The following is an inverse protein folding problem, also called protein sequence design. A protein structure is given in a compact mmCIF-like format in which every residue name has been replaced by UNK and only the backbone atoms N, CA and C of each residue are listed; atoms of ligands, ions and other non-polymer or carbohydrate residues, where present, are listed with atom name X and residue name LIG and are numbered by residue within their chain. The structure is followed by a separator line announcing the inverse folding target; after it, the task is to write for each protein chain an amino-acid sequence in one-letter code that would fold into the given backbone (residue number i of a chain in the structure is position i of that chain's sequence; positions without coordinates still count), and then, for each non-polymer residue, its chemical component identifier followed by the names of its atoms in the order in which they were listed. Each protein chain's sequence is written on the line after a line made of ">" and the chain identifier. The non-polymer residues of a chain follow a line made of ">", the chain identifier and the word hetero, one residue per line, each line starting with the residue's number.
data_IF_174244069183
#
_entry.id   IF_174244069183
#
_cell.length_a   1.000
_cell.length_b   1.000
_cell.length_c   1.000
_cell.angle_alpha   90.00
_cell.angle_beta   90.00
_cell.angle_gamma   90.00
#
_symmetry.space_group_name_H-M   'P 1'
#
loop_
_entity.id
_entity.type
_entity.pdbx_description
1 polymer ?
#
# COMPACT_ATOMS: atom_id res chain seq x y z
N UNK A 1 0.57 -27.96 -10.50
CA UNK A 1 0.34 -26.31 -10.66
C UNK A 1 0.94 -25.63 -11.79
N UNK A 2 0.11 -24.64 -13.05
CA UNK A 2 0.98 -24.01 -13.07
C UNK A 2 1.88 -22.86 -12.09
N UNK A 3 2.88 -22.23 -13.00
CA UNK A 3 3.91 -21.58 -12.10
C UNK A 3 3.64 -20.26 -11.84
N UNK A 4 3.55 -19.77 -10.79
CA UNK A 4 3.02 -18.75 -10.48
C UNK A 4 3.59 -17.41 -11.34
N UNK A 5 2.47 -16.37 -11.48
CA UNK A 5 2.89 -15.61 -12.59
C UNK A 5 3.30 -14.00 -11.06
N UNK A 6 2.92 -13.09 -12.02
CA UNK A 6 3.42 -11.96 -11.24
C UNK A 6 2.11 -11.49 -10.74
N UNK A 7 1.27 -11.49 -11.77
CA UNK A 7 -0.24 -11.28 -11.64
C UNK A 7 -0.99 -12.29 -10.72
N UNK A 8 -0.93 -13.39 -10.79
CA UNK A 8 -1.07 -14.32 -9.45
C UNK A 8 -0.28 -13.83 -8.05
N UNK A 9 0.86 -13.26 -8.04
CA UNK A 9 1.92 -13.04 -6.94
C UNK A 9 0.99 -11.72 -6.32
N UNK A 10 0.56 -10.93 -7.49
CA UNK A 10 -0.10 -9.75 -6.93
C UNK A 10 -1.13 -9.78 -6.10
N UNK A 11 -2.01 -10.51 -7.10
CA UNK A 11 -3.59 -11.06 -6.15
C UNK A 11 -3.34 -11.44 -5.17
N UNK A 12 -2.40 -12.73 -4.64
CA UNK A 12 -1.92 -13.33 -3.10
C UNK A 12 -1.84 -11.89 -2.74
N UNK A 13 -1.46 -10.46 -2.63
CA UNK A 13 -0.32 -9.73 -2.03
C UNK A 13 -1.66 -9.02 -1.55
N UNK A 14 -2.90 -8.31 -2.55
CA UNK A 14 -3.78 -7.83 -2.50
C UNK A 14 -4.71 -8.76 -1.67
N UNK A 15 -4.89 -9.65 -1.19
CA UNK A 15 -6.23 -10.26 -0.83
C UNK A 15 -4.79 -10.46 0.57
N UNK A 16 -3.68 -10.14 1.00
CA UNK A 16 -3.31 -10.45 2.15
C UNK A 16 -3.15 -8.84 2.88
N UNK A 17 -3.30 -7.63 2.09
CA UNK A 17 -3.14 -6.29 2.38
C UNK A 17 -4.77 -6.40 2.72
N UNK A 18 -5.89 -7.02 1.63
CA UNK A 18 -7.19 -6.86 2.50
C UNK A 18 -7.64 -7.34 3.93
N UNK A 19 -6.78 -8.81 3.94
CA UNK A 19 -7.08 -9.34 5.31
C UNK A 19 -6.38 -8.45 5.85
N UNK A 20 -5.47 -7.66 6.13
CA UNK A 20 -4.83 -7.16 7.16
C UNK A 20 -5.46 -5.66 7.46
N UNK A 21 -6.35 -5.01 6.46
CA UNK A 21 -6.86 -4.51 7.04
C UNK A 21 -8.39 -4.31 7.58
N UNK A 22 -8.84 -5.49 7.31
CA UNK A 22 -9.84 -6.17 8.33
C UNK A 22 -9.76 -6.03 10.09
N UNK A 23 -8.37 -6.82 9.61
CA UNK A 23 -7.46 -6.88 11.18
C UNK A 23 -7.40 -5.49 11.72
N UNK A 24 -6.81 -4.36 11.10
CA UNK A 24 -6.67 -2.99 11.42
C UNK A 24 -7.79 -2.49 12.07
N UNK A 25 -8.78 -2.51 11.19
CA UNK A 25 -10.95 -1.98 11.46
C UNK A 25 -10.68 -3.08 12.77
N UNK A 26 -10.40 -3.67 12.98
CA UNK A 26 -10.68 -4.73 14.26
C UNK A 26 -9.91 -4.13 15.47
N UNK A 27 -8.87 -3.94 15.58
CA UNK A 27 -7.82 -3.70 16.54
C UNK A 27 -8.44 -1.41 16.96
N UNK A 28 -8.71 -1.33 15.86
CA UNK A 28 -9.15 0.20 15.80
C UNK A 28 -10.49 0.22 16.58
N UNK A 29 -11.33 -1.01 16.87
CA UNK A 29 -12.51 -0.98 17.33
C UNK A 29 -12.16 -1.33 18.77
N UNK A 30 -11.26 -2.51 18.93
CA UNK A 30 -11.12 -2.33 20.35
C UNK A 30 -10.60 -1.20 21.11
N UNK A 31 -9.25 -0.50 20.49
CA UNK A 31 -8.69 1.12 20.92
C UNK A 31 -9.99 2.07 21.25
N UNK A 32 -10.71 2.12 20.62
CA UNK A 32 -12.16 3.15 20.59
C UNK A 32 -12.63 2.64 21.54
N UNK A 33 -13.05 1.03 22.43
CA UNK A 33 -13.81 0.99 23.27
C UNK A 33 -12.41 1.11 24.52
N UNK A 34 -11.54 1.31 24.41
CA UNK A 34 -10.66 1.18 25.67
C UNK A 34 -10.57 3.12 26.03
N UNK A 35 -10.69 3.50 25.06
CA UNK A 35 -10.69 4.96 24.94
C UNK A 35 -12.07 5.56 25.76
N UNK A 36 -12.89 5.42 25.41
CA UNK A 36 -14.34 5.31 26.11
C UNK A 36 -14.21 5.01 27.73
N UNK A 37 -13.67 3.94 27.68
CA UNK A 37 -13.26 3.63 29.27
C UNK A 37 -12.78 4.48 30.14
N UNK A 38 -11.04 4.35 29.14
CA UNK A 38 -10.30 5.34 30.15
C UNK A 38 -10.70 6.76 30.44
N UNK A 39 -11.69 7.33 29.69
CA UNK A 39 -11.96 8.67 29.52
C UNK A 39 -13.38 8.54 30.54
N UNK A 40 -13.90 7.88 30.83
CA UNK A 40 -14.63 7.53 31.77
C UNK A 40 -14.04 7.43 33.18
N UNK A 41 -12.97 6.67 33.44
CA UNK A 41 -12.21 6.61 34.86
C UNK A 41 -11.52 7.83 35.44
N UNK A 42 -11.28 7.60 36.33
CA UNK A 42 -10.99 8.65 37.35
C UNK A 42 -9.04 8.20 37.32
N UNK A 43 -8.23 9.08 37.97
CA UNK A 43 -7.05 8.33 37.67
C UNK A 43 -6.76 8.04 39.21
N UNK A 44 -5.90 6.35 39.11
CA UNK A 44 -5.85 5.40 39.43
C UNK A 44 -5.17 3.96 39.13
N UNK A 45 -5.37 3.23 39.76
CA UNK A 45 -4.81 1.72 39.83
C UNK A 45 -5.20 1.44 38.29
N UNK A 46 -6.63 1.40 38.52
CA UNK A 46 -7.54 0.68 37.93
C UNK A 46 -7.41 1.18 36.38
N UNK A 47 -7.63 2.49 35.95
CA UNK A 47 -7.21 3.34 34.70
C UNK A 47 -6.01 2.67 34.64
N UNK A 48 -4.71 2.76 35.12
CA UNK A 48 -3.42 2.15 34.92
C UNK A 48 -3.69 1.29 34.61
N UNK A 49 -4.15 0.17 34.67
CA UNK A 49 -4.24 -1.64 34.70
C UNK A 49 -5.14 -1.54 32.58
N UNK A 50 -6.19 -0.51 32.73
CA UNK A 50 -6.79 0.02 31.62
C UNK A 50 -5.88 0.10 30.37
N UNK A 51 -5.23 1.15 30.75
CA UNK A 51 -4.42 1.80 29.84
C UNK A 51 -3.16 0.93 29.43
N UNK A 52 -2.61 0.07 30.71
CA UNK A 52 -1.59 -1.29 30.21
C UNK A 52 -2.32 -1.75 29.04
N UNK A 53 -3.45 -2.23 28.98
CA UNK A 53 -4.13 -2.92 28.10
C UNK A 53 -4.48 -2.48 26.60
N UNK A 54 -4.24 -1.05 26.69
CA UNK A 54 -4.71 -0.64 25.63
C UNK A 54 -3.57 -0.22 24.76
N UNK A 55 -2.45 0.04 25.41
CA UNK A 55 -0.94 0.07 24.74
C UNK A 55 -0.77 -1.27 24.37
N UNK A 56 -0.94 -2.14 24.90
CA UNK A 56 -0.40 -3.61 23.72
C UNK A 56 -1.53 -3.65 22.65
N UNK A 57 -2.44 -3.10 22.42
CA UNK A 57 -3.46 -3.19 21.49
C UNK A 57 -2.99 -2.24 20.41
N UNK A 58 -2.77 -1.28 21.00
CA UNK A 58 -1.65 0.01 20.04
C UNK A 58 -0.91 -0.62 19.49
N UNK A 59 0.30 -1.12 20.26
CA UNK A 59 1.57 -2.03 19.27
C UNK A 59 1.05 -2.99 18.39
N UNK A 60 0.17 -3.54 18.97
CA UNK A 60 -0.66 -5.02 17.76
C UNK A 60 -1.06 -4.04 16.34
N UNK A 61 -1.68 -2.84 16.41
CA UNK A 61 -2.28 -2.31 15.72
C UNK A 61 -1.09 -1.21 15.02
N UNK A 62 0.37 -0.68 15.66
CA UNK A 62 1.29 -0.63 14.39
C UNK A 62 2.27 -1.55 13.88
N UNK A 63 2.13 -2.85 14.75
CA UNK A 63 2.79 -3.98 14.03
C UNK A 63 1.89 -4.68 12.37
N UNK A 64 0.68 -4.52 13.05
CA UNK A 64 -0.67 -4.72 11.10
C UNK A 64 -0.39 -3.82 10.85
N UNK A 65 -0.32 -2.28 11.05
CA UNK A 65 0.25 -1.14 9.71
C UNK A 65 1.51 -1.27 8.97
N UNK A 66 2.48 -1.82 9.92
CA UNK A 66 3.93 -2.07 9.23
C UNK A 66 3.43 -3.08 8.24
N UNK A 67 2.98 -4.05 8.66
CA UNK A 67 3.08 -5.46 7.84
C UNK A 67 2.11 -4.92 6.79
N UNK A 68 0.97 -4.39 7.01
CA UNK A 68 -0.08 -4.07 5.48
C UNK A 68 1.37 -3.05 4.41
N UNK A 69 1.65 -2.14 5.11
CA UNK A 69 2.46 -1.02 4.48
C UNK A 69 3.44 -1.76 3.37
N UNK A 70 4.21 -2.99 4.17
CA UNK A 70 5.29 -3.54 3.16
C UNK A 70 4.54 -4.30 2.85
N UNK A 71 3.43 -4.91 2.65
CA UNK A 71 3.01 -6.23 1.22
C UNK A 71 2.30 -4.71 0.07
N UNK A 72 1.93 -3.85 0.72
CA UNK A 72 1.62 -2.74 -0.40
C UNK A 72 2.88 -2.15 -0.93
N UNK A 73 3.76 -1.49 -0.62
CA UNK A 73 5.05 -1.46 -1.21
C UNK A 73 5.33 -2.86 -2.56
N UNK A 74 5.25 -4.00 -1.44
CA UNK A 74 5.70 -5.50 -2.48
C UNK A 74 4.96 -5.19 -3.62
N UNK A 75 3.42 -5.17 -3.23
CA UNK A 75 2.46 -5.13 -4.49
C UNK A 75 3.39 -4.58 -5.68
N UNK A 76 2.86 -2.87 -5.25
CA UNK A 76 3.59 -1.89 -6.22
C UNK A 76 4.70 -1.69 -7.11
N UNK A 77 5.74 -2.57 -6.30
CA UNK A 77 6.87 -3.05 -6.92
C UNK A 77 6.68 -3.73 -7.78
N UNK A 78 5.73 -4.88 -7.96
CA UNK A 78 5.24 -6.23 -8.53
C UNK A 78 4.56 -5.70 -9.72
N UNK A 79 3.67 -4.27 -9.70
CA UNK A 79 2.83 -3.98 -10.56
C UNK A 79 3.96 -2.88 -11.48
N UNK A 80 5.47 -2.60 -11.14
CA UNK A 80 5.89 -1.91 -12.06
C UNK A 80 6.86 -2.87 -13.19
N UNK A 81 6.90 -3.84 -12.32
CA UNK A 81 7.96 -5.03 -13.11
C UNK A 81 6.98 -5.76 -13.66
N UNK A 82 5.48 -6.07 -13.95
CA UNK A 82 4.68 -6.13 -14.54
C UNK A 82 4.24 -5.26 -15.70
N UNK A 83 4.24 -4.12 -15.75
CA UNK A 83 3.85 -2.64 -16.93
C UNK A 83 5.23 -2.83 -17.50
N UNK A 84 6.75 -2.97 -16.85
CA UNK A 84 7.64 -3.26 -17.34
C UNK A 84 7.93 -4.56 -19.00
N UNK A 85 7.04 -5.57 -18.27
CA UNK A 85 7.48 -6.69 -18.74
C UNK A 85 6.20 -6.72 -20.44
N UNK A 86 5.04 -5.84 -19.99
CA UNK A 86 4.38 -5.39 -21.46
C UNK A 86 5.01 -4.44 -22.09
N UNK A 87 5.64 -3.29 -21.52
CA UNK A 87 6.52 -2.69 -22.44
C UNK A 87 7.28 -3.35 -23.10
N UNK A 88 7.99 -4.38 -23.10
CA UNK A 88 9.08 -5.33 -23.44
C UNK A 88 8.08 -6.36 -24.51
N UNK A 89 7.06 -6.66 -23.81
CA UNK A 89 6.53 -7.45 -25.27
C UNK A 89 6.08 -6.77 -26.48
N UNK A 90 6.05 -5.22 -25.81
CA UNK A 90 5.39 -4.32 -27.36
C UNK A 90 6.18 -3.88 -27.84
N UNK A 91 7.76 -3.86 -27.58
CA UNK A 91 8.92 -3.50 -28.61
C UNK A 91 9.45 -4.54 -28.98
N UNK A 92 8.85 -6.12 -28.35
CA UNK A 92 9.57 -7.12 -29.47
C UNK A 92 8.52 -7.12 -30.45
N UNK A 93 7.22 -7.08 -30.10
CA UNK A 93 6.21 -7.28 -31.59
C UNK A 93 6.92 -6.38 -32.62
N UNK A 94 6.81 -4.68 -32.16
CA UNK A 94 7.56 -3.81 -33.09
C UNK A 94 8.51 -4.61 -33.62
N UNK A 95 9.62 -4.76 -33.38
CA UNK A 95 11.18 -6.08 -33.40
C UNK A 95 10.66 -6.66 -34.15
N UNK A 96 9.86 -7.60 -34.26
CA UNK A 96 9.00 -8.83 -35.02
C UNK A 96 8.25 -8.29 -36.15
N UNK A 97 8.12 -6.86 -35.99
CA UNK A 97 7.20 -6.42 -37.40
C UNK A 97 8.20 -6.22 -38.47
N UNK A 98 9.38 -5.30 -37.79
CA UNK A 98 10.77 -4.74 -38.38
C UNK A 98 11.45 -5.64 -39.27
N UNK A 99 11.56 -6.46 -38.40
CA UNK A 99 12.63 -7.95 -38.97
C UNK A 99 11.30 -8.71 -40.05
N UNK A 100 10.32 -8.79 -39.81
CA UNK A 100 9.49 -9.16 -41.19
C UNK A 100 9.55 -7.96 -42.43
N UNK A 101 9.09 -6.59 -42.12
CA UNK A 101 8.93 -5.76 -43.13
C UNK A 101 10.71 -5.48 -43.79
N UNK A 102 11.61 -5.74 -43.02
CA UNK A 102 13.16 -5.59 -43.64
C UNK A 102 13.35 -7.22 -44.12
N UNK A 103 13.12 -8.10 -44.08
CA UNK A 103 13.03 -9.39 -44.83
C UNK A 103 12.34 -8.92 -46.06
N UNK A 104 11.03 -8.24 -46.01
CA UNK A 104 10.62 -8.46 -47.29
C UNK A 104 11.06 -7.28 -48.60
N UNK A 105 11.32 -6.12 -47.43
CA UNK A 105 12.26 -5.25 -48.13
C UNK A 105 13.47 -5.81 -48.97
N UNK A 106 14.13 -6.32 -48.27
CA UNK A 106 15.49 -7.25 -49.01
C UNK A 106 15.14 -8.20 -49.80
N UNK A 107 13.85 -9.04 -49.85
CA UNK A 107 13.43 -9.53 -51.21
C UNK A 107 13.01 -8.72 -52.53
N UNK A 108 12.87 -7.34 -52.40
CA UNK A 108 12.61 -6.28 -53.34
C UNK A 108 13.32 -5.81 -53.79
N UNK A 109 14.54 -5.33 -53.44
CA UNK A 109 15.30 -4.11 -53.12
C UNK A 109 16.71 -4.65 -53.37
N UNK A 110 17.41 -5.44 -52.78
CA UNK A 110 18.70 -6.30 -52.55
C UNK A 110 19.08 -5.78 -51.49
N UNK A 111 20.55 -6.43 -51.38
CA UNK A 111 21.19 -5.99 -49.37
C UNK A 111 20.40 -5.17 -48.81
N UNK A 112 19.87 -5.04 -48.27
CA UNK A 112 20.31 -3.82 -46.69
C UNK A 112 21.40 -4.69 -45.40
N UNK A 113 22.53 -3.45 -45.23
CA UNK A 113 23.16 -3.97 -43.81
C UNK A 113 22.23 -4.19 -42.66
N UNK A 114 22.84 -5.74 -42.17
CA UNK A 114 22.03 -6.29 -40.88
C UNK A 114 22.53 -5.62 -39.60
N UNK A 115 23.92 -5.19 -39.27
CA UNK A 115 24.74 -5.25 -38.38
C UNK A 115 24.11 -3.89 -37.42
N UNK A 116 23.83 -3.21 -37.50
CA UNK A 116 22.65 -2.28 -37.03
C UNK A 116 21.69 -2.90 -35.79
N UNK A 117 20.96 -3.87 -36.36
CA UNK A 117 19.86 -4.70 -35.89
C UNK A 117 20.15 -5.65 -34.76
N UNK A 118 21.55 -6.39 -35.20
CA UNK A 118 22.13 -7.10 -34.27
C UNK A 118 22.38 -6.05 -32.43
N UNK A 119 23.31 -4.85 -33.22
CA UNK A 119 23.69 -4.05 -31.86
C UNK A 119 22.75 -3.79 -31.14
N UNK A 120 21.44 -3.46 -31.69
CA UNK A 120 19.93 -3.15 -30.49
C UNK A 120 19.50 -4.65 -30.04
N UNK A 121 19.95 -5.79 -30.57
CA UNK A 121 19.53 -6.94 -29.81
C UNK A 121 20.50 -7.01 -28.37
N UNK A 122 21.50 -6.65 -28.84
CA UNK A 122 22.97 -6.57 -27.44
C UNK A 122 22.38 -5.65 -26.51
N UNK A 123 21.85 -4.27 -26.80
CA UNK A 123 21.50 -3.37 -25.43
C UNK A 123 20.01 -3.74 -25.01
N UNK A 124 19.49 -4.64 -25.80
CA UNK A 124 17.96 -5.05 -24.79
C UNK A 124 19.04 -6.00 -23.72
N UNK A 125 19.68 -6.98 -24.44
CA UNK A 125 20.37 -7.81 -23.10
C UNK A 125 20.74 -7.04 -22.01
N UNK A 126 21.45 -5.91 -21.71
CA UNK A 126 21.73 -5.06 -21.57
C UNK A 126 20.80 -4.71 -20.40
N UNK A 127 20.00 -4.05 -20.98
CA UNK A 127 18.60 -3.54 -19.86
C UNK A 127 17.85 -5.03 -18.87
N UNK A 128 17.95 -6.22 -19.68
CA UNK A 128 17.48 -6.83 -19.26
C UNK A 128 18.24 -7.18 -17.42
N UNK A 129 19.64 -6.79 -17.86
CA UNK A 129 20.53 -6.94 -16.61
C UNK A 129 20.33 -5.93 -15.12
N UNK A 130 20.29 -5.06 -16.22
CA UNK A 130 19.76 -3.47 -15.34
C UNK A 130 18.30 -4.07 -14.34
N UNK A 131 17.64 -4.43 -14.95
CA UNK A 131 16.23 -4.82 -14.21
C UNK A 131 16.73 -5.97 -12.72
N UNK A 132 17.70 -7.00 -13.32
CA UNK A 132 18.37 -7.66 -12.18
C UNK A 132 18.76 -7.02 -10.98
N UNK A 133 19.19 -5.81 -11.16
CA UNK A 133 19.93 -5.07 -10.46
C UNK A 133 19.06 -3.77 -9.99
N UNK A 134 17.89 -3.82 -9.78
CA UNK A 134 16.87 -2.51 -9.66
C UNK A 134 16.46 -4.03 -8.43
N UNK A 135 15.89 -4.92 -8.89
CA UNK A 135 15.79 -6.42 -8.16
C UNK A 135 16.54 -6.65 -6.72
N UNK A 136 17.57 -6.21 -6.77
CA UNK A 136 18.72 -6.74 -5.57
C UNK A 136 18.66 -5.29 -5.12
N UNK A 137 18.20 -3.75 -5.34
CA UNK A 137 17.97 -2.88 -4.81
C UNK A 137 17.15 -2.81 -3.92
N UNK A 138 16.11 -3.21 -4.13
CA UNK A 138 14.29 -3.54 -3.33
C UNK A 138 14.76 -4.68 -2.19
N UNK A 139 15.80 -5.53 -1.84
CA UNK A 139 16.16 -6.37 -1.13
C UNK A 139 16.79 -5.78 0.02
N UNK A 140 17.31 -4.39 -0.08
CA UNK A 140 17.69 -3.68 0.97
C UNK A 140 17.07 -2.92 2.31
N UNK A 141 15.56 -2.87 2.03
CA UNK A 141 14.67 -2.18 3.13
C UNK A 141 14.03 -2.70 3.81
N UNK A 142 13.39 -2.94 4.55
CA UNK A 142 13.71 -1.73 5.95
C UNK A 142 14.12 -2.54 7.15
N UNK A 143 14.94 -2.18 7.92
CA UNK A 143 14.98 -2.41 9.62
C UNK A 143 13.78 -1.68 10.33
N UNK A 144 13.28 -2.50 10.75
CA UNK A 144 12.28 -1.95 11.40
C UNK A 144 12.59 -1.91 12.91
N UNK A 145 12.91 -0.83 13.82
CA UNK A 145 13.70 -0.30 14.85
C UNK A 145 12.62 -0.89 15.93
N UNK A 146 12.99 -2.23 16.67
CA UNK A 146 12.04 -3.13 17.59
C UNK A 146 12.07 -2.11 19.11
N UNK A 147 12.94 -1.22 18.99
CA UNK A 147 12.17 -0.20 20.21
C UNK A 147 11.17 0.66 19.82
N UNK A 148 9.60 0.53 20.62
CA UNK A 148 8.80 1.15 20.00
C UNK A 148 8.62 2.21 21.65
N UNK A 149 9.07 3.41 21.49
CA UNK A 149 8.71 3.87 22.82
C UNK A 149 7.27 3.96 23.68
N UNK A 150 7.03 3.56 24.65
CA UNK A 150 6.22 3.63 25.62
C UNK A 150 5.13 4.92 25.61
N UNK A 151 6.19 6.05 25.66
CA UNK A 151 5.94 7.55 25.54
C UNK A 151 5.73 7.97 24.49
N UNK A 152 5.68 7.79 23.10
CA UNK A 152 5.73 7.74 22.00
C UNK A 152 4.25 7.48 21.80
N UNK A 153 3.85 5.65 22.21
CA UNK A 153 2.52 5.27 22.10
C UNK A 153 1.32 5.69 23.51
N UNK A 154 1.75 6.86 24.39
CA UNK A 154 0.59 7.37 25.43
C UNK A 154 0.56 8.51 24.64
N UNK A 155 1.30 9.14 23.92
CA UNK A 155 0.80 10.24 23.20
C UNK A 155 -0.14 9.71 22.32
N UNK A 156 0.25 8.99 21.47
CA UNK A 156 -0.62 8.65 20.43
C UNK A 156 -1.91 7.79 20.88
N UNK A 157 -2.16 7.25 21.99
CA UNK A 157 -3.49 6.79 22.65
C UNK A 157 -4.49 7.75 23.08
N UNK A 158 -4.01 9.35 23.72
CA UNK A 158 -4.24 10.24 23.88
C UNK A 158 -4.75 10.87 22.75
N UNK A 159 -3.97 11.03 21.89
CA UNK A 159 -4.62 12.11 20.48
C UNK A 159 -6.02 11.15 19.67
N UNK A 160 -5.76 10.01 19.75
CA UNK A 160 -6.96 9.20 19.42
C UNK A 160 -8.06 9.76 20.10
N UNK A 161 -7.93 9.54 21.68
CA UNK A 161 -9.39 10.17 22.56
C UNK A 161 -9.80 11.32 22.02
N UNK A 162 -8.24 12.43 21.75
CA UNK A 162 -9.12 13.70 21.41
C UNK A 162 -9.92 13.59 20.22
N UNK A 163 -9.34 12.91 18.72
CA UNK A 163 -10.02 12.70 17.93
C UNK A 163 -11.68 12.14 18.06
N UNK A 164 -11.85 11.06 18.94
CA UNK A 164 -12.99 10.48 19.45
C UNK A 164 -13.89 11.69 19.93
N UNK A 165 -13.48 12.53 20.40
CA UNK A 165 -14.21 13.25 21.54
C UNK A 165 -14.70 14.89 20.11
N UNK A 166 -13.67 14.61 19.23
CA UNK A 166 -14.22 15.90 17.95
C UNK A 166 -15.20 15.52 17.58
N UNK A 167 -15.11 14.35 17.29
CA UNK A 167 -16.09 14.05 15.81
C UNK A 167 -17.77 14.01 16.14
N UNK A 168 -18.23 13.73 17.97
CA UNK A 168 -19.49 14.32 17.54
C UNK A 168 -19.38 16.03 18.23
N UNK A 169 -18.61 16.38 17.73
CA UNK A 169 -18.42 17.73 17.65
C UNK A 169 -19.32 18.80 16.94
N UNK A 170 -18.68 17.61 15.78
CA UNK A 170 -18.77 18.39 14.39
C UNK A 170 -20.09 17.73 13.70
N UNK A 171 -20.54 16.57 14.13
CA UNK A 171 -22.17 16.21 13.67
C UNK A 171 -23.07 16.61 14.91
N UNK A 172 -23.11 17.59 15.77
CA UNK A 172 -24.01 17.57 16.50
C UNK A 172 -24.60 19.00 16.85
N UNK A 173 -24.24 20.06 15.63
CA UNK A 173 -24.30 21.58 15.67
C UNK A 173 -24.97 21.95 14.30
N UNK A 174 -25.84 21.50 13.55
CA UNK A 174 -26.40 21.90 12.19
C UNK A 174 -27.95 21.30 12.30
N UNK A 175 -28.83 21.99 12.96
CA UNK A 175 -29.95 21.91 12.72
C UNK A 175 -30.18 23.08 11.55
N UNK A 176 -30.65 22.78 10.31
CA UNK A 176 -30.69 23.82 9.33
C UNK A 176 -31.54 24.80 9.73
N UNK A 177 -31.45 26.16 8.93
CA UNK A 177 -31.82 27.26 9.33
C UNK A 177 -33.42 27.52 8.97
N UNK A 178 -34.13 26.35 7.80
CA UNK A 178 -34.97 26.12 7.56
C UNK A 178 -35.98 25.30 8.29
N UNK A 179 -35.51 24.59 9.35
CA UNK A 179 -36.15 24.22 10.59
C UNK A 179 -36.71 25.04 11.90
N UNK A 180 -36.11 26.69 11.81
CA UNK A 180 -36.67 27.22 13.14
C UNK A 180 -38.05 28.48 12.76
N UNK A 181 -38.32 28.25 11.80
CA UNK A 181 -39.46 29.18 11.71
C UNK A 181 -40.92 28.38 10.73
N UNK A 182 -42.12 28.50 11.10
CA UNK A 182 -43.28 29.36 11.99
C UNK A 182 -44.03 28.17 12.85
N UNK A 183 -43.87 28.85 13.72
CA UNK A 183 -45.52 28.41 14.43
C UNK A 183 -46.21 29.73 14.51
N UNK A 184 -47.55 29.40 14.15
CA UNK A 184 -48.30 30.38 13.82
C UNK A 184 -48.91 30.66 15.27
N UNK A 185 -49.33 31.97 15.58
CA UNK A 185 -50.15 32.33 16.84
C UNK A 185 -51.71 32.56 16.78
N UNK A 186 -52.08 31.59 17.27
CA UNK A 186 -53.42 31.50 17.49
C UNK A 186 -53.75 31.33 18.78
#
# INVERSE_FOLDING_TARGET
>A
GPKPTLNSAIANLDERVASLDVKLASVNAELQTYQTKLSKMRDGPGKAAIKSKALKVLQRRKMIESQRDQLQSQSWNMEQAQSMQDNLKNTMATVDAMKTTNKELKKQYGKVDIDQIERLQDEMADLMDVGNDIQESLARSYDVPEDVDEAELDAELEALGLEAELEPELGAGAVPSFMQEELPDF
#
